data_IF_497447391292
#
_entry.id   IF_497447391292
#
_cell.length_a   1.000
_cell.length_b   1.000
_cell.length_c   1.000
_cell.angle_alpha   90.00
_cell.angle_beta   90.00
_cell.angle_gamma   90.00
#
_symmetry.space_group_name_H-M   'P 1'
#
loop_
_entity.id
_entity.type
_entity.pdbx_description
1 polymer ?
#
# COMPACT_ATOMS: atom_id res chain seq x y z
N UNK A 1 22.23 -11.64 1.70
CA UNK A 1 21.75 -12.56 0.22
C UNK A 1 19.96 -12.75 0.67
N UNK A 2 19.87 -12.54 -0.34
CA UNK A 2 18.37 -13.02 -0.72
C UNK A 2 17.83 -14.49 -0.10
N UNK A 3 18.55 -15.36 -0.78
CA UNK A 3 18.65 -16.56 -0.11
C UNK A 3 18.78 -17.25 1.52
N UNK A 4 19.52 -15.81 1.86
CA UNK A 4 20.25 -16.37 3.56
C UNK A 4 18.42 -15.90 3.96
N UNK A 5 17.79 -14.61 3.58
CA UNK A 5 16.25 -14.39 4.43
C UNK A 5 15.08 -15.16 4.02
N UNK A 6 15.49 -16.01 2.89
CA UNK A 6 14.63 -17.43 2.60
C UNK A 6 14.92 -18.32 3.89
N UNK A 7 15.47 -18.71 3.84
CA UNK A 7 16.40 -19.98 5.17
C UNK A 7 15.86 -19.42 6.19
N UNK A 8 16.51 -18.16 6.97
CA UNK A 8 15.74 -18.08 7.95
C UNK A 8 14.83 -17.81 8.35
N UNK A 9 13.89 -17.48 7.42
CA UNK A 9 12.03 -17.32 7.44
C UNK A 9 11.99 -18.79 7.39
N UNK A 10 12.24 -19.60 6.95
CA UNK A 10 11.66 -21.09 6.81
C UNK A 10 11.89 -21.53 8.14
N UNK A 11 13.03 -21.47 8.59
CA UNK A 11 13.74 -22.20 9.83
C UNK A 11 12.59 -21.31 11.08
N UNK A 12 12.24 -20.55 11.06
CA UNK A 12 11.50 -19.68 11.93
C UNK A 12 10.17 -20.15 12.11
N UNK A 13 9.83 -20.46 10.85
CA UNK A 13 8.47 -21.32 10.33
C UNK A 13 8.48 -22.07 10.94
N UNK A 14 9.03 -23.20 10.74
CA UNK A 14 9.27 -24.22 11.30
C UNK A 14 9.65 -24.64 13.18
N UNK A 15 10.56 -23.42 13.14
CA UNK A 15 10.33 -23.93 14.77
C UNK A 15 9.04 -23.96 15.22
N UNK A 16 7.69 -23.21 14.62
CA UNK A 16 6.50 -22.75 15.44
C UNK A 16 6.29 -22.24 16.63
N UNK A 17 7.59 -21.16 16.82
CA UNK A 17 7.31 -19.98 17.82
C UNK A 17 6.92 -18.75 17.75
N UNK A 18 6.27 -18.67 16.06
CA UNK A 18 5.73 -17.44 16.16
C UNK A 18 4.33 -17.68 14.85
N UNK A 19 3.16 -16.35 15.58
CA UNK A 19 2.48 -16.15 15.13
C UNK A 19 2.01 -15.51 13.71
N UNK A 20 3.41 -14.38 13.37
CA UNK A 20 3.43 -13.60 12.04
C UNK A 20 4.98 -13.35 11.88
N UNK A 21 4.63 -12.93 10.75
CA UNK A 21 5.45 -12.61 10.34
C UNK A 21 5.86 -11.36 9.88
N UNK A 22 6.73 -10.16 9.68
CA UNK A 22 6.64 -8.56 9.19
C UNK A 22 8.10 -8.82 8.45
N UNK A 23 7.68 -8.49 6.93
CA UNK A 23 8.93 -8.49 5.96
C UNK A 23 9.07 -7.41 5.64
N UNK A 24 10.22 -6.45 5.47
CA UNK A 24 10.79 -5.52 5.35
C UNK A 24 11.74 -5.45 4.06
N UNK A 25 11.06 -5.65 3.35
CA UNK A 25 11.61 -5.10 1.73
C UNK A 25 10.83 -4.35 0.40
N UNK A 26 11.81 -4.12 -0.72
CA UNK A 26 10.92 -3.44 -1.59
C UNK A 26 10.99 -4.02 -2.79
N UNK A 27 11.73 -5.63 -2.42
CA UNK A 27 11.92 -6.44 -3.37
C UNK A 27 10.85 -7.82 -3.92
N UNK A 28 10.23 -7.58 -4.83
CA UNK A 28 9.31 -8.66 -5.73
C UNK A 28 9.87 -10.58 -5.37
N UNK A 29 11.09 -10.54 -5.54
CA UNK A 29 12.06 -11.85 -5.44
C UNK A 29 10.80 -12.54 -4.30
N UNK A 30 10.87 -11.46 -3.08
CA UNK A 30 10.45 -12.20 -1.81
C UNK A 30 8.90 -12.57 -1.86
N UNK A 31 7.66 -12.54 -3.43
CA UNK A 31 6.59 -12.72 -3.06
C UNK A 31 6.29 -14.15 -2.88
N UNK A 32 7.22 -14.77 -3.50
CA UNK A 32 7.14 -16.36 -3.15
C UNK A 32 7.24 -17.08 -1.57
N UNK A 33 7.85 -16.45 -1.05
CA UNK A 33 7.93 -16.28 0.45
C UNK A 33 6.94 -15.62 1.25
N UNK A 34 6.44 -14.80 1.30
CA UNK A 34 5.26 -14.42 1.57
C UNK A 34 3.90 -15.64 1.63
N UNK A 35 4.24 -15.77 0.12
CA UNK A 35 2.63 -16.47 -0.40
C UNK A 35 2.53 -18.06 0.34
N UNK A 36 3.93 -18.58 0.80
CA UNK A 36 4.47 -19.63 1.37
C UNK A 36 4.03 -19.62 2.51
N UNK A 37 4.83 -18.58 3.58
CA UNK A 37 4.36 -18.15 5.01
C UNK A 37 2.80 -17.76 5.20
N UNK A 38 1.76 -17.58 3.93
CA UNK A 38 0.14 -17.16 4.42
C UNK A 38 -0.33 -18.49 4.17
N UNK A 39 0.04 -19.59 3.11
CA UNK A 39 -0.25 -21.03 3.18
C UNK A 39 0.24 -21.47 4.09
N UNK A 40 1.04 -21.44 4.83
CA UNK A 40 1.17 -22.13 6.40
C UNK A 40 0.55 -21.61 7.22
N UNK A 41 -0.67 -20.53 7.55
CA UNK A 41 -1.39 -20.29 8.09
C UNK A 41 -0.54 -18.83 9.25
N UNK A 42 0.49 -18.31 8.61
CA UNK A 42 0.64 -17.20 9.28
C UNK A 42 0.64 -15.56 9.00
N UNK A 43 0.00 -15.12 9.53
CA UNK A 43 0.18 -13.50 9.60
C UNK A 43 1.12 -12.90 9.00
N UNK A 44 1.27 -12.06 7.69
CA UNK A 44 2.50 -11.34 7.24
C UNK A 44 2.02 -10.30 6.99
N UNK A 45 2.29 -9.38 7.88
CA UNK A 45 2.80 -7.98 6.85
C UNK A 45 4.21 -7.39 6.31
N UNK A 46 4.06 -6.81 5.08
CA UNK A 46 4.96 -6.37 4.46
C UNK A 46 5.18 -5.07 4.74
N UNK A 47 6.54 -4.40 4.77
CA UNK A 47 6.70 -2.98 4.74
C UNK A 47 7.56 -2.80 3.91
N UNK A 48 7.65 -2.01 2.77
CA UNK A 48 8.40 -0.96 1.85
C UNK A 48 8.03 0.00 1.18
N UNK A 49 8.74 0.58 0.44
CA UNK A 49 9.19 1.81 -0.35
C UNK A 49 7.79 1.82 -1.19
N UNK A 50 6.87 2.95 -1.94
CA UNK A 50 5.99 3.21 -2.87
C UNK A 50 6.54 2.39 -3.94
N UNK A 51 7.50 2.25 -4.35
CA UNK A 51 7.82 1.34 -5.57
C UNK A 51 7.96 0.45 -5.50
N UNK A 52 7.57 -0.44 -4.65
CA UNK A 52 7.48 -1.67 -3.78
C UNK A 52 6.77 -2.24 -4.98
N UNK A 53 6.62 -3.26 -5.93
CA UNK A 53 5.44 -3.92 -6.94
C UNK A 53 4.65 -4.88 -6.71
N UNK A 54 3.24 -4.10 -6.91
CA UNK A 54 1.69 -4.64 -6.59
C UNK A 54 1.73 -5.97 -6.40
N UNK A 55 2.77 -6.59 -6.97
CA UNK A 55 2.39 -8.14 -6.85
C UNK A 55 2.95 -8.51 -5.46
N UNK A 56 3.90 -7.94 -4.85
CA UNK A 56 4.40 -8.41 -2.97
C UNK A 56 3.39 -7.64 -2.47
N UNK A 57 2.93 -6.63 -2.66
CA UNK A 57 2.05 -5.59 -1.49
C UNK A 57 1.04 -6.37 -1.34
N UNK A 58 0.08 -7.18 -2.61
CA UNK A 58 -1.12 -8.17 -2.78
C UNK A 58 -0.59 -9.41 -2.47
N UNK A 59 0.20 -9.50 -2.26
CA UNK A 59 0.64 -11.26 -1.06
C UNK A 59 0.75 -10.98 -0.05
N UNK A 60 0.77 -9.73 0.83
CA UNK A 60 1.15 -9.93 2.09
C UNK A 60 -0.33 -9.54 2.46
N UNK A 61 -0.62 -9.92 3.38
CA UNK A 61 -2.23 -9.40 4.48
C UNK A 61 -2.46 -7.78 4.37
N UNK A 62 -1.66 -7.32 4.99
CA UNK A 62 -1.26 -6.22 5.51
C UNK A 62 -0.08 -5.61 4.75
N UNK A 63 -0.09 -4.48 4.06
CA UNK A 63 1.27 -4.05 3.85
C UNK A 63 1.32 -2.26 4.14
N UNK A 64 2.22 -1.73 4.21
CA UNK A 64 2.54 -0.70 5.45
C UNK A 64 3.43 0.47 4.20
N UNK A 65 3.50 1.27 3.83
CA UNK A 65 4.50 2.17 3.31
C UNK A 65 5.12 3.13 4.01
N UNK A 66 6.72 2.72 3.93
CA UNK A 66 7.63 3.34 4.95
C UNK A 66 7.86 4.60 4.70
N UNK A 67 7.83 5.16 3.24
CA UNK A 67 7.85 6.47 3.09
C UNK A 67 6.72 7.54 3.72
N UNK A 68 5.37 7.16 4.28
CA UNK A 68 4.69 7.51 4.82
C UNK A 68 4.97 7.66 6.36
N UNK A 69 5.68 6.70 7.18
CA UNK A 69 5.99 6.76 8.45
C UNK A 69 7.14 7.54 8.51
N UNK A 70 8.13 7.86 8.04
CA UNK A 70 8.84 8.65 7.86
C UNK A 70 8.83 10.43 7.69
N UNK A 71 7.50 10.79 7.10
CA UNK A 71 6.73 11.96 6.76
C UNK A 71 6.42 12.58 8.08
N UNK A 72 5.40 11.83 8.74
CA UNK A 72 4.94 11.69 9.73
C UNK A 72 5.96 12.45 10.87
N UNK A 73 7.36 12.73 11.15
CA UNK A 73 8.24 13.13 12.13
C UNK A 73 8.46 14.49 11.57
N UNK A 74 8.26 15.00 10.20
CA UNK A 74 8.24 16.09 10.17
C UNK A 74 7.36 17.19 8.89
N UNK A 75 6.37 17.43 9.94
CA UNK A 75 5.01 18.30 9.43
C UNK A 75 5.33 19.49 8.31
N UNK A 76 6.51 19.86 8.48
CA UNK A 76 6.88 21.31 7.95
C UNK A 76 7.46 21.35 6.07
N UNK A 77 7.20 19.89 6.02
CA UNK A 77 8.14 20.09 4.10
C UNK A 77 6.70 19.73 3.51
N UNK A 78 5.86 20.24 2.93
CA UNK A 78 4.97 20.15 1.45
C UNK A 78 5.78 20.16 0.50
N UNK A 79 5.67 18.91 -0.15
CA UNK A 79 6.57 19.10 -1.73
C UNK A 79 5.51 19.87 -2.65
N UNK A 80 5.53 21.28 -2.83
CA UNK A 80 4.63 21.93 -3.45
C UNK A 80 4.46 21.48 -4.72
N UNK A 81 3.14 21.48 -5.51
CA UNK A 81 3.16 21.07 -6.58
C UNK A 81 3.87 22.23 -7.75
N UNK A 82 4.25 21.54 -8.72
CA UNK A 82 5.12 21.71 -10.00
C UNK A 82 3.94 22.82 -10.54
N UNK A 83 4.29 23.94 -10.39
CA UNK A 83 3.90 25.15 -11.04
C UNK A 83 4.27 25.35 -12.24
N UNK A 84 3.21 24.92 -13.52
CA UNK A 84 3.89 25.27 -14.87
C UNK A 84 4.45 26.98 -15.15
N UNK A 85 5.92 26.97 -15.31
CA UNK A 85 6.37 28.38 -15.74
C UNK A 85 6.64 27.76 -17.60
N UNK A 86 6.10 28.48 -18.15
CA UNK A 86 6.41 28.43 -19.49
C UNK A 86 7.56 29.14 -19.67
N UNK A 87 8.12 28.32 -21.10
CA UNK A 87 9.05 29.31 -22.07
C UNK A 87 10.24 30.09 -22.26
N UNK A 88 11.39 29.45 -22.26
CA UNK A 88 12.63 29.83 -23.37
C UNK A 88 13.86 29.19 -23.73
N UNK A 89 13.96 29.50 -25.00
CA UNK A 89 14.42 28.41 -25.76
C UNK A 89 16.04 28.66 -25.29
N UNK A 90 16.64 27.18 -25.54
CA UNK A 90 17.99 27.20 -27.13
C UNK A 90 19.27 26.09 -26.63
N UNK A 91 19.10 25.38 -27.33
CA UNK A 91 19.85 24.51 -28.18
C UNK A 91 20.88 23.66 -27.12
N UNK A 92 20.75 22.33 -28.09
CA UNK A 92 22.07 21.77 -28.00
C UNK A 92 22.25 20.23 -27.50
N UNK A 93 22.24 19.05 -28.53
CA UNK A 93 22.89 18.35 -28.32
C UNK A 93 22.62 16.58 -27.93
N UNK A 94 21.89 15.81 -28.50
CA UNK A 94 22.31 14.71 -28.00
C UNK A 94 22.75 13.78 -26.99
N UNK A 95 22.18 12.78 -26.15
CA UNK A 95 22.32 11.44 -26.47
C UNK A 95 21.10 10.56 -25.37
N UNK A 96 20.24 9.89 -26.91
CA UNK A 96 19.20 8.99 -26.30
C UNK A 96 19.25 8.19 -25.68
N UNK A 97 18.94 8.00 -24.34
CA UNK A 97 19.16 6.75 -23.58
C UNK A 97 17.29 6.12 -23.02
N UNK A 98 16.97 5.62 -23.96
CA UNK A 98 15.43 5.12 -23.59
C UNK A 98 15.56 4.84 -22.14
N UNK A 99 14.81 5.00 -21.69
CA UNK A 99 13.93 4.71 -20.39
C UNK A 99 12.88 4.02 -20.68
N UNK A 100 13.71 2.59 -21.62
CA UNK A 100 12.32 1.78 -20.87
C UNK A 100 10.93 1.78 -19.66
N UNK A 101 10.09 2.83 -20.09
CA UNK A 101 9.15 2.68 -18.82
C UNK A 101 8.27 1.64 -19.31
N UNK A 102 8.45 1.26 -17.84
CA UNK A 102 7.94 -0.32 -17.84
C UNK A 102 6.56 -0.27 -17.13
N UNK A 103 5.66 -0.67 -18.18
CA UNK A 103 4.25 -0.19 -18.10
C UNK A 103 3.37 -1.12 -17.17
N UNK A 104 4.23 -1.26 -16.06
CA UNK A 104 3.61 -1.98 -14.62
C UNK A 104 3.53 -0.29 -13.63
N UNK A 105 4.34 0.14 -13.79
CA UNK A 105 4.43 1.94 -12.68
C UNK A 105 3.17 1.98 -12.32
N UNK A 106 1.86 1.41 -12.35
CA UNK A 106 0.70 1.74 -11.96
C UNK A 106 0.94 2.17 -10.17
N UNK A 107 0.91 3.48 -9.80
CA UNK A 107 0.77 3.67 -8.33
C UNK A 107 0.20 2.90 -7.78
N UNK A 108 1.27 2.47 -6.63
CA UNK A 108 0.42 0.67 -5.99
C UNK A 108 -0.60 1.79 -4.75
N UNK A 109 -1.37 2.60 -4.59
CA UNK A 109 -2.28 3.14 -3.94
C UNK A 109 -3.71 3.16 -5.02
N UNK A 110 -4.76 2.65 -4.61
CA UNK A 110 -5.62 2.83 -5.35
C UNK A 110 -6.11 3.97 -5.38
N UNK A 111 -6.69 4.39 -6.37
CA UNK A 111 -7.29 5.91 -6.69
C UNK A 111 -8.52 6.41 -5.78
N UNK A 112 -9.08 7.37 -5.75
CA UNK A 112 -10.45 8.16 -4.67
C UNK A 112 -11.33 6.86 -5.73
N UNK A 113 -11.97 6.99 -6.87
CA UNK A 113 -12.99 5.64 -7.41
C UNK A 113 -12.52 4.48 -7.43
N UNK A 114 -11.54 3.80 -7.00
CA UNK A 114 -11.94 2.56 -6.53
C UNK A 114 -11.72 2.06 -5.34
N UNK A 115 -11.36 3.23 -4.72
CA UNK A 115 -11.37 3.09 -3.37
C UNK A 115 -12.69 3.58 -2.61
N UNK A 116 -13.62 3.99 -3.33
CA UNK A 116 -15.26 4.73 -3.63
C UNK A 116 -16.01 3.36 -3.49
N UNK A 117 -15.43 2.54 -4.45
CA UNK A 117 -16.11 0.92 -4.89
C UNK A 117 -15.91 0.43 -3.95
N UNK A 118 -14.72 0.19 -3.06
CA UNK A 118 -14.36 -0.94 -2.59
C UNK A 118 -15.28 -0.55 -0.98
N UNK A 119 -15.37 0.53 -0.35
CA UNK A 119 -15.68 1.46 0.41
C UNK A 119 -17.95 0.95 0.41
N UNK A 120 -17.94 1.28 -0.92
CA UNK A 120 -19.44 0.59 -0.90
C UNK A 120 -19.74 -0.67 -1.22
N UNK A 121 -18.68 -1.41 -1.71
CA UNK A 121 -19.11 -3.14 -1.59
C UNK A 121 -18.95 -3.42 0.01
N UNK A 122 -18.41 -2.76 0.66
CA UNK A 122 -18.05 -3.29 2.31
C UNK A 122 -19.30 -2.87 2.86
N UNK A 123 -19.81 -1.22 2.51
CA UNK A 123 -20.92 -1.16 3.27
C UNK A 123 -22.08 -2.18 3.03
N UNK A 124 -22.21 -2.22 1.73
CA UNK A 124 -23.05 -3.12 0.91
C UNK A 124 -23.16 -4.48 1.84
N UNK A 125 -22.22 -5.19 2.01
CA UNK A 125 -21.74 -6.74 2.73
C UNK A 125 -22.05 -6.44 4.23
N UNK A 126 -21.71 -5.52 5.22
CA UNK A 126 -21.78 -5.43 6.61
C UNK A 126 -23.23 -4.18 6.97
N UNK A 127 -23.69 -4.12 6.15
CA UNK A 127 -24.69 -2.62 6.52
C UNK A 127 -25.51 -3.49 7.59
N UNK A 128 -26.12 -2.76 8.36
CA UNK A 128 -27.47 -3.45 9.18
C UNK A 128 -28.51 -3.45 8.47
N UNK A 129 -29.67 -3.64 8.77
CA UNK A 129 -31.44 -3.51 8.85
C UNK A 129 -31.11 -1.95 7.88
N UNK A 130 -30.55 -1.29 9.02
CA UNK A 130 -30.95 0.50 8.63
C UNK A 130 -29.74 1.01 7.56
N UNK A 131 -28.90 -0.01 7.02
CA UNK A 131 -28.24 0.77 6.03
C UNK A 131 -26.74 1.30 6.72
N UNK A 132 -26.37 1.23 8.05
CA UNK A 132 -25.68 1.63 8.77
C UNK A 132 -24.46 0.63 9.09
N UNK A 133 -23.36 1.06 8.78
CA UNK A 133 -21.81 0.12 9.14
C UNK A 133 -20.73 1.18 9.96
N UNK A 134 -20.70 -0.13 11.24
CA UNK A 134 -20.01 0.38 12.09
C UNK A 134 -18.40 1.10 11.45
N UNK A 135 -17.71 2.21 12.06
CA UNK A 135 -16.85 2.82 11.47
C UNK A 135 -15.28 1.89 11.47
N UNK A 136 -15.76 1.28 12.62
CA UNK A 136 -14.42 -0.03 13.01
C UNK A 136 -14.41 -1.01 12.26
N UNK A 137 -15.56 -1.53 11.92
CA UNK A 137 -15.84 -2.74 11.08
C UNK A 137 -15.57 -2.55 9.42
N UNK A 138 -15.70 -1.13 9.21
CA UNK A 138 -14.99 -0.50 7.67
C UNK A 138 -13.30 -0.62 7.97
N UNK A 139 -13.04 -0.19 8.87
CA UNK A 139 -11.68 0.44 9.40
C UNK A 139 -10.89 -1.19 9.23
N UNK A 140 -11.40 -2.46 9.95
CA UNK A 140 -10.67 -3.55 9.85
C UNK A 140 -11.03 -4.45 8.97
N UNK A 141 -12.00 -4.03 7.57
CA UNK A 141 -12.25 -5.04 6.81
C UNK A 141 -11.49 -4.21 5.30
N UNK A 142 -11.27 -2.59 5.53
CA UNK A 142 -10.49 -1.86 4.08
C UNK A 142 -9.31 -2.23 3.68
N UNK A 143 -8.03 -2.34 4.67
CA UNK A 143 -6.86 -2.97 5.16
C UNK A 143 -6.94 -4.77 4.46
N UNK A 144 -7.70 -5.71 4.52
CA UNK A 144 -7.59 -6.72 4.25
C UNK A 144 -8.41 -6.65 2.37
N UNK A 145 -8.77 -5.83 2.16
CA UNK A 145 -9.35 -5.58 0.60
C UNK A 145 -8.61 -5.29 -0.07
N UNK A 146 -8.00 -4.28 0.52
CA UNK A 146 -6.98 -3.19 -0.39
C UNK A 146 -5.41 -3.24 0.60
N UNK A 147 -4.64 -4.19 0.72
CA UNK A 147 -3.25 -4.25 1.42
C UNK A 147 -2.77 -3.47 0.26
N UNK A 148 -1.93 -2.44 1.94
CA UNK A 148 -1.68 -0.82 1.69
C UNK A 148 -2.29 0.23 1.99
N UNK A 149 -4.06 -0.01 2.27
CA UNK A 149 -4.51 0.99 2.29
C UNK A 149 -4.16 1.41 3.83
N UNK A 150 -4.09 2.90 3.59
CA UNK A 150 -3.60 3.38 4.82
C UNK A 150 -4.10 5.21 4.64
N UNK A 151 -5.05 5.98 5.49
CA UNK A 151 -5.83 6.98 5.40
C UNK A 151 -4.62 8.35 4.87
N UNK A 152 -3.46 8.23 5.84
CA UNK A 152 -2.24 9.17 5.23
C UNK A 152 -2.12 8.92 3.57
N UNK A 153 -1.89 8.14 3.03
CA UNK A 153 -2.09 7.90 1.89
C UNK A 153 -2.88 9.44 0.96
N UNK A 154 -3.89 9.05 1.59
CA UNK A 154 -4.65 10.52 1.02
C UNK A 154 -5.14 11.65 1.38
N UNK A 155 -3.85 11.94 2.68
CA UNK A 155 -3.49 13.03 3.06
C UNK A 155 -4.70 13.66 4.21
N UNK A 156 -5.41 11.82 4.95
CA UNK A 156 -6.27 11.91 6.20
C UNK A 156 -5.80 11.39 7.25
N UNK A 157 -5.53 12.18 8.48
CA UNK A 157 -5.18 11.27 9.52
C UNK A 157 -6.04 10.33 10.28
N UNK A 158 -7.01 10.59 9.96
CA UNK A 158 -8.13 9.71 10.20
C UNK A 158 -9.10 8.98 9.67
N UNK A 159 -9.51 7.74 9.65
CA UNK A 159 -10.17 6.97 8.54
C UNK A 159 -11.85 7.67 8.25
N UNK A 160 -11.86 8.38 9.55
CA UNK A 160 -13.42 9.89 9.70
C UNK A 160 -13.12 10.21 8.87
N UNK A 161 -11.95 10.93 8.75
CA UNK A 161 -11.80 12.29 7.92
C UNK A 161 -11.82 11.86 6.01
N UNK A 162 -11.22 10.31 6.26
CA UNK A 162 -10.91 9.87 4.76
C UNK A 162 -12.43 9.51 4.27
N UNK A 163 -13.42 8.58 4.90
CA UNK A 163 -14.65 8.54 4.52
C UNK A 163 -15.27 9.95 4.05
N UNK A 164 -15.47 10.67 4.90
CA UNK A 164 -16.04 12.53 4.95
C UNK A 164 -15.63 12.52 3.54
N UNK A 165 -14.73 12.56 2.85
CA UNK A 165 -14.34 13.08 1.13
C UNK A 165 -15.50 12.38 0.20
N UNK A 166 -16.07 10.79 0.60
CA UNK A 166 -16.93 10.35 -0.44
C UNK A 166 -18.56 10.82 0.13
N UNK A 167 -19.08 12.14 -1.14
CA UNK A 167 -20.48 12.55 -0.85
C UNK A 167 -21.51 11.24 -1.19
N UNK A 168 -20.86 10.31 -1.28
CA UNK A 168 -21.92 8.53 -1.55
C UNK A 168 -22.28 8.08 -0.51
N UNK A 169 -21.24 8.30 0.91
CA UNK A 169 -21.39 8.01 2.18
C UNK A 169 -21.52 9.12 3.39
N UNK A 170 -22.84 9.19 4.19
CA UNK A 170 -23.13 9.82 4.92
C UNK A 170 -22.83 8.86 6.50
#
# INVERSE_FOLDING_TARGET
SDSALIIDAMDILYSGNVDGFCIVTSDSDFTKLVLRLRESGMTVIGMGERKTPNAFVSACETFKFLDILLNDENPSQNPSLPQTRKESEADGSRKEAEKESDPNAVSNIPNMEEMEKEIISIINTHADDDGWVDLSELGDNLPKRVPGFDPRNYKCTKLKQFIEMFDSVE
#
